data_IF_208839444122
#
_entry.id   IF_208839444122
#
_cell.length_a   1.000
_cell.length_b   1.000
_cell.length_c   1.000
_cell.angle_alpha   90.00
_cell.angle_beta   90.00
_cell.angle_gamma   90.00
#
_symmetry.space_group_name_H-M   'P 1'
#
loop_
_entity.id
_entity.type
_entity.pdbx_description
1 polymer ?
#
# COMPACT_ATOMS: atom_id res chain seq x y z
N UNK A 1 -16.79 -11.51 -5.27
CA UNK A 1 -16.77 -12.26 -6.62
C UNK A 1 -17.71 -13.56 -6.50
N UNK A 2 -18.94 -13.74 -5.44
CA UNK A 2 -19.46 -14.86 -5.27
C UNK A 2 -19.08 -16.23 -5.12
N UNK A 3 -17.78 -16.24 -5.16
CA UNK A 3 -17.14 -17.47 -4.62
C UNK A 3 -17.24 -17.23 -3.26
N UNK A 4 -17.01 -18.77 -2.60
CA UNK A 4 -16.95 -19.07 -0.88
C UNK A 4 -15.74 -18.51 -0.17
N UNK A 5 -15.27 -18.09 -0.09
CA UNK A 5 -14.51 -17.10 1.11
C UNK A 5 -14.41 -17.74 2.63
N UNK A 6 -13.37 -18.35 2.87
CA UNK A 6 -12.53 -18.52 4.69
C UNK A 6 -11.66 -17.45 4.93
N UNK A 7 -11.90 -17.10 5.68
CA UNK A 7 -10.24 -16.88 6.90
C UNK A 7 -9.07 -18.28 6.71
N UNK A 8 -8.79 -18.40 7.12
CA UNK A 8 -7.55 -18.79 7.15
C UNK A 8 -5.80 -18.62 7.30
N UNK A 9 -5.42 -19.50 8.33
CA UNK A 9 -3.47 -19.54 8.38
C UNK A 9 -2.63 -20.10 7.80
N UNK A 10 -3.46 -21.28 7.00
CA UNK A 10 -2.65 -22.30 6.50
C UNK A 10 -3.95 -22.46 4.92
N UNK A 11 -3.33 -22.35 4.05
CA UNK A 11 -4.24 -22.50 2.73
C UNK A 11 -4.19 -24.07 2.09
N UNK A 12 -5.45 -24.66 2.39
CA UNK A 12 -5.83 -26.01 1.82
C UNK A 12 -5.60 -26.08 0.22
N UNK A 13 -4.87 -27.38 -0.32
CA UNK A 13 -5.21 -27.29 -1.69
C UNK A 13 -6.48 -26.86 -2.56
N UNK A 14 -6.39 -25.93 -3.69
CA UNK A 14 -7.41 -26.07 -4.66
C UNK A 14 -7.92 -24.30 -3.66
N UNK A 15 -7.62 -23.87 -2.44
CA UNK A 15 -7.71 -22.54 -2.08
C UNK A 15 -6.60 -21.44 -2.57
N UNK A 16 -6.84 -20.53 -2.88
CA UNK A 16 -6.00 -19.36 -3.29
C UNK A 16 -5.47 -17.73 -2.17
N UNK A 17 -4.88 -17.69 -1.58
CA UNK A 17 -5.10 -16.39 -0.81
C UNK A 17 -5.44 -15.23 -1.66
N UNK A 18 -6.03 -14.49 -1.29
CA UNK A 18 -6.85 -13.04 -2.11
C UNK A 18 -6.96 -11.63 -1.60
N UNK A 19 -6.50 -11.90 -0.42
CA UNK A 19 -6.55 -10.47 0.51
C UNK A 19 -5.90 -11.11 2.07
N UNK A 20 -4.69 -9.81 2.87
CA UNK A 20 -4.99 -10.61 4.08
C UNK A 20 -6.13 -10.80 5.10
N UNK A 21 -5.78 -11.18 6.26
CA UNK A 21 -6.72 -11.90 6.71
C UNK A 21 -6.94 -10.42 8.32
N UNK A 22 -8.12 -10.37 8.76
CA UNK A 22 -8.32 -9.28 10.07
C UNK A 22 -6.98 -9.72 11.29
N UNK A 23 -6.73 -10.85 11.51
CA UNK A 23 -5.52 -10.37 12.45
C UNK A 23 -4.10 -10.06 11.87
N UNK A 24 -3.91 -9.92 10.40
CA UNK A 24 -2.92 -9.42 9.63
C UNK A 24 -2.88 -7.70 9.65
N UNK A 25 -3.90 -7.77 9.55
CA UNK A 25 -4.86 -6.04 9.57
C UNK A 25 -4.60 -5.40 10.83
N UNK A 26 -4.72 -6.00 12.05
CA UNK A 26 -4.58 -5.25 12.97
C UNK A 26 -3.39 -5.51 13.54
N UNK A 27 -2.50 -6.47 13.39
CA UNK A 27 -0.85 -6.49 13.26
C UNK A 27 -0.21 -5.23 12.49
N UNK A 28 -0.89 -5.18 10.99
CA UNK A 28 -0.25 -4.06 10.32
C UNK A 28 -0.82 -2.31 10.79
N UNK A 29 -1.77 -2.47 11.71
CA UNK A 29 -2.01 -1.26 11.71
C UNK A 29 -1.31 -0.23 13.44
N UNK A 30 -1.51 -1.77 14.20
CA UNK A 30 -0.69 -1.26 15.32
C UNK A 30 0.77 -1.38 15.08
N UNK A 31 1.48 -1.81 14.22
CA UNK A 31 2.74 -1.98 13.81
C UNK A 31 3.17 -0.52 13.00
N UNK A 32 2.52 0.36 12.49
CA UNK A 32 2.41 1.42 11.91
C UNK A 32 1.75 2.75 12.89
N UNK A 33 1.91 2.89 14.14
CA UNK A 33 1.50 3.65 15.11
C UNK A 33 2.94 3.59 15.50
N UNK A 34 2.80 5.08 15.54
CA UNK A 34 4.11 5.66 15.96
C UNK A 34 5.23 5.81 15.01
N UNK A 35 4.94 5.12 13.36
CA UNK A 35 6.07 5.41 12.57
C UNK A 35 6.51 6.85 12.02
N UNK A 36 7.35 7.20 11.75
CA UNK A 36 7.67 8.60 11.28
C UNK A 36 7.69 9.14 10.50
N UNK A 37 7.88 7.95 9.50
CA UNK A 37 8.19 7.51 8.07
C UNK A 37 7.34 6.45 7.54
N UNK A 38 7.03 6.23 6.55
CA UNK A 38 6.02 4.96 5.94
C UNK A 38 5.66 5.22 4.63
N UNK A 39 6.45 4.45 3.69
CA UNK A 39 5.87 3.95 2.33
C UNK A 39 5.86 2.26 2.20
N UNK A 40 4.59 2.49 1.29
CA UNK A 40 3.56 1.70 1.19
C UNK A 40 3.18 1.63 -0.66
N UNK A 41 3.70 0.45 -1.13
CA UNK A 41 4.17 -0.19 -2.61
C UNK A 41 3.64 -1.69 -2.55
N UNK A 42 2.56 -1.77 -3.36
CA UNK A 42 1.84 -2.92 -3.35
C UNK A 42 0.56 -2.91 -3.03
N UNK A 43 -0.93 -3.10 -3.42
CA UNK A 43 -1.87 -3.25 -2.81
C UNK A 43 -1.73 -4.72 -1.68
N UNK A 44 -2.72 -5.07 -0.67
CA UNK A 44 -2.82 -6.36 0.24
C UNK A 44 -3.46 -7.76 -0.33
N UNK A 45 -4.13 -6.89 -1.39
CA UNK A 45 -5.00 -8.26 -2.10
C UNK A 45 -5.82 -7.96 -3.06
N UNK A 46 -6.07 -8.32 -3.97
CA UNK A 46 -7.34 -8.30 -5.01
C UNK A 46 -8.10 -6.61 -4.50
N UNK A 47 -7.78 -5.63 -5.02
CA UNK A 47 -8.52 -4.68 -4.48
C UNK A 47 -9.33 -4.48 -5.82
N UNK A 48 -9.00 -4.41 -6.51
CA UNK A 48 -10.18 -4.48 -7.56
C UNK A 48 -11.60 -4.97 -7.70
N UNK A 49 -11.55 -6.18 -6.88
CA UNK A 49 -12.58 -7.20 -6.29
C UNK A 49 -13.08 -6.83 -4.90
N UNK A 50 -13.94 -6.02 -4.83
CA UNK A 50 -15.46 -6.11 -3.57
C UNK A 50 -15.21 -7.03 -2.84
N UNK A 51 -14.95 -7.08 -1.49
CA UNK A 51 -14.52 -7.96 -0.64
C UNK A 51 -13.20 -8.88 -0.53
N UNK A 52 -12.40 -8.31 -1.35
CA UNK A 52 -11.09 -8.74 -1.70
C UNK A 52 -10.02 -7.27 -0.89
N UNK A 53 -10.79 -6.41 -0.88
CA UNK A 53 -10.15 -4.78 -0.80
C UNK A 53 -9.59 -4.15 0.78
N UNK A 54 -10.40 -4.72 1.28
CA UNK A 54 -10.51 -4.59 2.85
C UNK A 54 -9.12 -4.95 3.73
N UNK A 55 -8.09 -5.39 3.33
CA UNK A 55 -6.92 -5.51 3.44
C UNK A 55 -6.09 -3.92 3.51
N UNK A 56 -6.13 -3.67 1.99
CA UNK A 56 -5.35 -2.69 1.02
C UNK A 56 -6.20 -1.23 1.82
N UNK A 57 -7.51 -1.48 2.00
CA UNK A 57 -8.51 -0.20 2.45
C UNK A 57 -7.81 0.09 3.92
N UNK A 58 -7.57 -1.34 4.97
CA UNK A 58 -7.33 -1.35 6.13
C UNK A 58 -5.95 -0.13 6.36
N UNK A 59 -4.54 -0.50 5.42
CA UNK A 59 -3.65 0.69 5.34
C UNK A 59 -3.88 1.56 4.83
N UNK A 60 -4.83 1.84 3.61
CA UNK A 60 -5.06 2.98 3.58
C UNK A 60 -5.81 4.07 4.66
N UNK A 61 -6.60 3.26 5.49
CA UNK A 61 -7.08 4.32 6.54
C UNK A 61 -6.15 4.77 7.25
N UNK A 62 -5.01 3.81 7.60
CA UNK A 62 -4.13 3.91 8.46
C UNK A 62 -3.19 5.00 8.27
N UNK A 63 -2.61 4.47 6.65
CA UNK A 63 -1.87 6.09 6.14
C UNK A 63 -2.37 7.46 6.23
N UNK A 64 -4.02 7.76 5.90
CA UNK A 64 -4.73 8.77 6.21
C UNK A 64 -4.09 9.26 7.88
N UNK A 65 -4.92 8.16 8.81
CA UNK A 65 -4.78 8.26 9.90
C UNK A 65 -3.33 8.68 10.52
N UNK A 66 -2.67 8.37 10.65
CA UNK A 66 -0.82 8.55 10.89
C UNK A 66 -0.55 10.17 10.21
N UNK A 67 -0.71 10.27 9.04
CA UNK A 67 -0.33 11.73 8.07
C UNK A 67 -1.34 13.01 8.75
N UNK A 68 -2.40 12.70 9.57
CA UNK A 68 -2.94 13.22 10.22
C UNK A 68 -2.68 13.56 11.72
N UNK A 69 -1.42 12.87 12.05
CA UNK A 69 -0.63 12.88 13.56
C UNK A 69 0.96 13.63 13.27
N UNK A 70 0.90 13.53 11.98
CA UNK A 70 2.77 14.43 11.31
C UNK A 70 3.38 13.18 11.18
N UNK A 71 3.13 11.94 10.82
CA UNK A 71 4.09 10.84 10.16
C UNK A 71 3.67 11.27 8.65
N UNK A 72 5.25 11.32 8.17
CA UNK A 72 5.62 11.32 6.45
C UNK A 72 5.31 10.18 5.92
N UNK A 73 3.97 9.88 5.07
CA UNK A 73 3.67 8.55 4.25
C UNK A 73 3.87 9.06 3.02
N UNK A 74 4.44 7.98 2.16
CA UNK A 74 4.70 7.67 0.69
C UNK A 74 3.99 6.75 0.32
N UNK A 75 3.19 7.00 -1.17
CA UNK A 75 2.47 5.55 -2.09
C UNK A 75 3.41 5.40 -3.34
N UNK A 76 3.69 4.38 -3.00
CA UNK A 76 5.03 3.92 -4.31
C UNK A 76 4.71 4.17 -5.46
N UNK A 77 3.26 4.56 -5.91
CA UNK A 77 3.00 4.43 -7.42
C UNK A 77 2.16 2.87 -7.78
N UNK A 78 1.80 3.03 -9.26
CA UNK A 78 1.56 2.05 -9.73
C UNK A 78 0.17 1.58 -8.71
N UNK A 79 -0.06 0.13 -8.72
CA UNK A 79 -1.63 -0.38 -8.09
C UNK A 79 -2.09 0.72 -6.24
N UNK A 80 -0.99 0.20 -5.87
CA UNK A 80 -1.03 1.59 -4.95
C UNK A 80 -1.69 2.86 -4.49
N UNK A 81 -1.26 3.43 -5.92
CA UNK A 81 -1.53 4.72 -6.30
C UNK A 81 -2.76 4.86 -6.80
N UNK A 82 -3.67 4.07 -7.55
CA UNK A 82 -4.87 3.23 -8.08
C UNK A 82 -5.60 3.04 -7.05
N UNK A 83 -5.56 2.47 -5.92
CA UNK A 83 -5.73 1.84 -4.78
C UNK A 83 -6.50 3.05 -3.87
N UNK A 84 -6.02 3.64 -4.00
CA UNK A 84 -5.45 5.06 -2.78
C UNK A 84 -6.72 5.89 -3.31
N UNK A 85 -6.71 6.33 -4.60
CA UNK A 85 -7.29 6.99 -5.23
C UNK A 85 -8.68 6.60 -5.80
N UNK A 86 -8.81 4.95 -6.00
CA UNK A 86 -10.65 4.59 -6.04
C UNK A 86 -10.64 4.70 -4.64
N UNK A 87 -10.28 4.85 -3.37
CA UNK A 87 -10.67 4.93 -2.34
C UNK A 87 -11.17 6.04 -1.69
N UNK A 88 -10.54 7.22 -2.47
CA UNK A 88 -10.19 8.22 -1.73
C UNK A 88 -9.91 9.02 -0.76
N UNK A 89 -8.24 8.55 -0.67
CA UNK A 89 -7.83 8.63 0.55
C UNK A 89 -6.31 9.74 -0.03
N UNK A 90 -5.97 9.93 -1.23
CA UNK A 90 -4.69 10.24 -2.02
C UNK A 90 -4.24 11.82 -1.71
N UNK A 91 -5.36 12.64 -1.41
CA UNK A 91 -5.17 14.13 -0.68
C UNK A 91 -5.55 13.82 0.90
N UNK A 92 -5.07 12.28 1.68
CA UNK A 92 -5.23 12.64 3.08
C UNK A 92 -3.23 11.80 3.28
N UNK A 93 -2.86 11.52 2.36
CA UNK A 93 -1.66 11.32 2.19
C UNK A 93 -0.31 12.30 2.06
N UNK A 94 1.09 12.30 2.51
CA UNK A 94 2.13 12.69 2.13
C UNK A 94 2.36 13.19 0.66
N UNK A 95 2.32 11.92 0.20
CA UNK A 95 2.82 12.00 -1.18
C UNK A 95 2.23 10.36 -1.76
N UNK A 96 1.96 11.06 -3.17
CA UNK A 96 1.25 9.59 -3.91
C UNK A 96 2.14 10.06 -5.05
N UNK A 97 3.73 8.68 -5.38
CA UNK A 97 4.19 8.76 -5.97
C UNK A 97 3.55 8.11 -7.67
N UNK A 98 4.49 8.78 -8.71
CA UNK A 98 3.40 8.60 -10.05
C UNK A 98 5.08 7.61 -10.91
N UNK A 99 5.77 7.56 -10.21
CA UNK A 99 6.46 6.44 -11.20
C UNK A 99 6.69 4.86 -10.46
N UNK A 100 5.63 4.06 -9.80
CA UNK A 100 5.70 2.83 -9.94
C UNK A 100 6.65 2.70 -9.44
N UNK A 101 6.94 1.39 -10.27
CA UNK A 101 9.04 0.55 -10.77
C UNK A 101 9.97 1.67 -10.27
N UNK A 102 9.49 2.69 -11.14
CA UNK A 102 11.09 3.38 -10.87
C UNK A 102 11.22 4.54 -9.24
N UNK A 103 10.34 4.59 -8.57
CA UNK A 103 10.10 5.01 -7.40
C UNK A 103 10.61 3.88 -6.08
N UNK A 104 10.32 2.68 -6.36
CA UNK A 104 10.84 1.36 -6.18
C UNK A 104 12.54 1.73 -6.31
N UNK A 105 12.85 1.50 -7.14
CA UNK A 105 14.06 1.36 -7.99
C UNK A 105 15.37 2.55 -7.15
N UNK A 106 14.32 3.63 -7.04
CA UNK A 106 14.88 4.60 -6.06
C UNK A 106 15.63 4.26 -5.15
N UNK A 107 14.13 3.98 -4.26
CA UNK A 107 14.32 3.18 -2.60
C UNK A 107 15.16 2.32 -2.13
N UNK A 108 15.77 1.52 -3.16
CA UNK A 108 16.25 -0.26 -3.60
C UNK A 108 17.75 1.26 -3.94
N UNK A 109 18.15 2.11 -3.98
CA UNK A 109 18.99 2.69 -4.31
C UNK A 109 20.14 2.37 -5.57
N UNK A 110 19.42 1.95 -6.51
CA UNK A 110 19.77 2.03 -7.91
C UNK A 110 19.62 3.55 -8.86
N UNK A 111 20.93 3.25 -9.68
CA UNK A 111 21.18 4.49 -10.54
C UNK A 111 19.95 4.56 -11.30
N UNK A 112 19.29 6.26 -11.24
CA UNK A 112 18.42 6.60 -12.27
C UNK A 112 18.94 7.47 -13.47
N UNK A 113 18.94 7.13 -14.61
CA UNK A 113 19.77 7.80 -15.20
C UNK A 113 19.05 9.21 -16.03
N UNK A 114 17.80 9.01 -15.58
CA UNK A 114 16.77 10.17 -15.74
C UNK A 114 17.26 11.42 -15.27
N UNK A 115 17.03 10.54 -13.63
CA UNK A 115 17.71 12.08 -12.13
C UNK A 115 19.49 11.97 -12.51
N UNK A 116 19.98 11.35 -12.68
CA UNK A 116 21.33 11.49 -13.24
C UNK A 116 22.35 12.07 -13.58
N UNK A 117 21.00 12.82 -15.30
CA UNK A 117 21.39 13.69 -16.49
C UNK A 117 20.51 14.62 -16.12
N UNK A 118 20.15 14.97 -14.76
CA UNK A 118 20.08 16.42 -14.42
C UNK A 118 21.23 17.84 -13.54
N UNK A 119 21.16 18.70 -14.23
CA UNK A 119 22.29 19.98 -13.63
C UNK A 119 21.58 19.76 -12.31
N UNK A 120 22.61 19.46 -11.33
CA UNK A 120 22.61 19.80 -9.99
C UNK A 120 22.31 21.36 -9.89
N UNK A 121 21.46 21.66 -9.11
CA UNK A 121 21.89 23.47 -8.70
C UNK A 121 22.19 23.64 -6.89
#
# INVERSE_FOLDING_TARGET
AGAKTKVAEVLEEGWMGVDIGPRTRELYMHTLQGAKTVLWSGPMGVFEMKGFDEGTLAIAKTFAEITGKGATTIVGGGDSAAAIRQMGFDSKVTHVSTGGGASLEMFEGKFLPGIAALDLK
#
